data_IF_183877822147
#
_entry.id   IF_183877822147
#
_cell.length_a   1.000
_cell.length_b   1.000
_cell.length_c   1.000
_cell.angle_alpha   90.00
_cell.angle_beta   90.00
_cell.angle_gamma   90.00
#
_symmetry.space_group_name_H-M   'P 1'
#
loop_
_entity.id
_entity.type
_entity.pdbx_description
1 polymer ?
#
# COMPACT_ATOMS: atom_id res chain seq x y z
N UNK A 1 21.90 -1.04 -8.44
CA UNK A 1 20.62 0.24 -9.15
C UNK A 1 19.65 -1.25 -8.05
N UNK A 2 18.57 -0.16 -7.35
CA UNK A 2 17.37 -0.89 -7.08
C UNK A 2 15.88 0.11 -7.87
N UNK A 3 15.26 -0.76 -7.72
CA UNK A 3 13.66 0.19 -8.74
C UNK A 3 12.74 0.51 -7.43
N UNK A 4 12.54 1.80 -7.28
CA UNK A 4 11.06 2.07 -6.66
C UNK A 4 9.86 1.98 -7.54
N UNK A 5 9.18 1.79 -6.94
CA UNK A 5 7.37 1.55 -7.55
C UNK A 5 6.84 2.84 -7.60
N UNK A 6 6.81 3.26 -6.44
CA UNK A 6 5.88 4.74 -5.77
C UNK A 6 4.34 4.09 -5.89
N UNK A 7 3.74 3.11 -6.96
CA UNK A 7 2.20 3.01 -6.90
C UNK A 7 2.39 1.56 -7.16
N UNK A 8 2.33 0.79 -5.94
CA UNK A 8 2.22 -0.42 -5.49
C UNK A 8 0.64 -0.59 -4.96
N UNK A 9 -0.61 -1.41 -6.06
CA UNK A 9 -1.84 -1.00 -5.47
C UNK A 9 -2.31 -2.11 -6.19
N UNK A 10 -3.65 -3.20 -5.69
CA UNK A 10 -4.39 -4.22 -6.34
C UNK A 10 -4.31 -3.69 -7.69
N UNK A 11 -4.74 -2.74 -8.50
CA UNK A 11 -4.97 -2.13 -9.70
C UNK A 11 -4.10 -2.82 -10.80
N UNK A 12 -2.82 -2.40 -9.80
CA UNK A 12 -1.56 -2.53 -10.94
C UNK A 12 -0.84 -4.01 -10.71
N UNK A 13 -1.78 -4.67 -10.11
CA UNK A 13 -1.08 -5.86 -10.14
C UNK A 13 -2.25 -7.28 -10.87
N UNK A 14 -1.43 -6.85 -11.76
CA UNK A 14 -1.69 -8.03 -13.17
C UNK A 14 -1.60 -9.75 -12.64
N UNK A 15 -2.42 -10.37 -13.11
CA UNK A 15 -2.61 -12.00 -12.96
C UNK A 15 -2.96 -12.47 -14.88
N UNK A 16 -1.44 -13.28 -14.57
CA UNK A 16 -1.78 -14.35 -16.06
C UNK A 16 -2.55 -15.48 -16.21
N UNK A 17 -2.78 -15.90 -16.95
CA UNK A 17 -3.19 -17.15 -17.55
C UNK A 17 -2.86 -18.41 -16.37
N UNK A 18 -1.88 -17.99 -15.59
CA UNK A 18 -1.70 -19.07 -14.36
C UNK A 18 -2.06 -18.50 -13.11
N UNK A 19 -2.44 -17.40 -12.82
CA UNK A 19 -3.10 -16.33 -11.95
C UNK A 19 -2.03 -16.33 -11.04
N UNK A 20 -0.56 -16.57 -12.01
CA UNK A 20 0.62 -15.82 -11.04
C UNK A 20 0.65 -14.27 -11.24
N UNK A 21 0.75 -13.36 -10.08
CA UNK A 21 1.04 -12.14 -10.20
C UNK A 21 2.31 -11.78 -10.65
N UNK A 22 1.79 -10.76 -11.52
CA UNK A 22 2.73 -9.34 -12.19
C UNK A 22 2.46 -8.19 -12.02
N UNK A 23 3.45 -7.44 -12.03
CA UNK A 23 3.62 -5.73 -11.08
C UNK A 23 3.76 -5.31 -12.42
N UNK A 24 2.86 -4.36 -12.66
CA UNK A 24 2.38 -3.21 -14.07
C UNK A 24 2.44 -2.09 -13.37
N UNK A 25 2.23 -0.83 -14.40
CA UNK A 25 2.28 0.40 -14.30
C UNK A 25 3.44 0.92 -13.44
N UNK A 26 4.76 1.10 -14.15
CA UNK A 26 6.01 1.41 -13.93
C UNK A 26 6.24 3.09 -14.38
N UNK A 27 5.24 3.79 -14.61
CA UNK A 27 4.89 5.11 -15.39
C UNK A 27 5.58 6.53 -14.13
N UNK A 28 5.70 5.83 -13.11
CA UNK A 28 5.94 6.50 -11.80
C UNK A 28 7.17 6.08 -11.10
N UNK A 29 7.80 5.01 -11.63
CA UNK A 29 9.56 4.51 -11.42
C UNK A 29 10.57 5.03 -11.35
N UNK A 30 10.80 4.77 -10.45
CA UNK A 30 12.47 5.16 -10.66
C UNK A 30 13.69 4.60 -10.57
N UNK A 31 15.07 4.44 -10.91
CA UNK A 31 16.29 3.95 -10.51
C UNK A 31 16.79 4.50 -9.12
N UNK A 32 17.28 4.00 -8.11
CA UNK A 32 17.56 4.26 -7.32
C UNK A 32 19.12 3.61 -6.91
N UNK A 33 19.96 4.45 -7.25
CA UNK A 33 21.33 4.06 -7.03
C UNK A 33 22.02 4.28 -5.71
N UNK A 34 22.63 3.41 -5.21
CA UNK A 34 23.12 3.46 -3.43
C UNK A 34 23.83 4.94 -3.17
N UNK A 35 24.76 5.34 -4.70
CA UNK A 35 25.14 6.72 -4.49
C UNK A 35 24.09 7.65 -4.64
N UNK A 36 23.02 7.79 -5.28
CA UNK A 36 21.72 9.08 -5.15
C UNK A 36 20.83 9.01 -3.85
N UNK A 37 21.96 9.48 -2.85
CA UNK A 37 21.26 9.62 -1.69
C UNK A 37 20.16 11.29 -1.81
N UNK A 38 20.19 11.91 -2.95
CA UNK A 38 19.67 12.78 -2.64
C UNK A 38 18.47 12.70 -4.27
N UNK A 39 17.60 11.89 -3.89
CA UNK A 39 16.20 12.02 -5.07
C UNK A 39 15.39 13.38 -4.52
N UNK A 40 15.64 14.44 -5.74
CA UNK A 40 14.96 15.58 -4.98
C UNK A 40 13.97 15.69 -4.82
N UNK A 41 13.25 16.22 -3.69
CA UNK A 41 11.97 15.86 -3.22
C UNK A 41 11.03 16.22 -3.77
N UNK A 42 10.74 15.03 -5.30
CA UNK A 42 9.77 15.92 -6.53
C UNK A 42 8.31 15.11 -6.30
N UNK A 43 7.91 16.27 -5.79
CA UNK A 43 6.20 16.28 -5.42
C UNK A 43 5.83 14.48 -5.32
N UNK A 44 4.42 14.86 -4.37
CA UNK A 44 4.05 13.87 -4.02
C UNK A 44 3.64 12.63 -5.19
N UNK A 45 3.94 11.54 -4.83
CA UNK A 45 3.90 10.10 -6.03
C UNK A 45 3.10 9.23 -5.88
N UNK A 46 2.24 8.32 -6.18
CA UNK A 46 1.23 7.29 -5.88
C UNK A 46 -0.01 7.55 -5.97
N UNK A 47 -0.71 6.60 -5.12
CA UNK A 47 -2.16 6.39 -4.93
C UNK A 47 -2.70 7.01 -3.66
N UNK A 48 -3.40 8.12 -3.11
CA UNK A 48 -3.73 7.98 -1.87
C UNK A 48 -4.34 6.96 -1.62
N UNK A 49 -4.07 6.52 -0.04
CA UNK A 49 -4.73 5.44 0.40
C UNK A 49 -3.30 4.17 0.35
N UNK A 50 -2.77 4.11 -0.74
CA UNK A 50 -1.20 3.13 -0.60
C UNK A 50 0.05 3.84 -0.29
N UNK A 51 -0.10 5.35 -0.32
CA UNK A 51 1.13 6.02 -0.56
C UNK A 51 1.81 6.09 1.06
N UNK A 52 3.09 6.01 0.94
CA UNK A 52 3.90 6.01 2.03
C UNK A 52 3.93 7.53 2.79
N UNK A 53 3.87 7.83 4.11
CA UNK A 53 3.80 9.20 5.05
C UNK A 53 5.06 9.84 4.32
N UNK A 54 6.17 9.15 4.36
CA UNK A 54 6.99 10.27 3.96
C UNK A 54 7.03 11.00 2.10
N UNK A 55 6.11 10.49 1.70
CA UNK A 55 6.02 10.92 -0.10
C UNK A 55 4.96 12.14 -0.04
N UNK A 56 4.23 12.16 0.78
CA UNK A 56 3.45 13.27 0.93
C UNK A 56 4.07 14.15 2.16
N UNK A 57 4.44 13.89 3.44
CA UNK A 57 5.15 14.09 4.56
C UNK A 57 6.28 15.03 4.44
N UNK A 58 7.07 15.97 3.94
CA UNK A 58 7.79 16.59 3.66
C UNK A 58 8.71 16.51 4.78
N UNK A 59 8.71 16.31 6.35
CA UNK A 59 8.82 16.72 7.30
C UNK A 59 9.14 15.33 7.80
N UNK A 60 8.96 13.86 7.29
CA UNK A 60 8.63 12.74 7.88
C UNK A 60 9.81 11.84 6.49
N UNK A 61 11.31 12.21 7.18
CA UNK A 61 12.29 11.52 6.94
C UNK A 61 13.18 11.36 5.10
N UNK A 62 13.47 10.20 4.47
CA UNK A 62 13.79 10.36 3.15
C UNK A 62 13.40 9.13 2.78
N UNK A 63 12.81 9.10 1.34
CA UNK A 63 12.29 8.27 0.57
C UNK A 63 12.69 7.17 0.09
N UNK A 64 12.63 5.82 0.24
CA UNK A 64 13.52 5.05 -0.13
C UNK A 64 12.58 3.27 -0.03
N UNK A 65 13.22 2.55 -0.66
CA UNK A 65 12.37 1.16 -0.86
C UNK A 65 11.56 0.94 -0.06
N UNK A 66 11.80 1.54 1.55
CA UNK A 66 10.35 1.47 2.66
C UNK A 66 8.91 2.15 2.06
N UNK A 67 8.69 2.98 0.97
CA UNK A 67 8.14 3.63 0.42
C UNK A 67 7.14 2.07 0.15
N UNK A 68 7.34 1.64 -1.02
CA UNK A 68 6.93 0.62 -1.75
C UNK A 68 6.79 -0.33 -0.66
N UNK A 69 6.98 -0.87 0.44
CA UNK A 69 7.14 -1.87 1.35
C UNK A 69 5.77 -1.36 2.54
N UNK A 70 5.46 -0.31 2.77
CA UNK A 70 4.15 0.43 2.81
C UNK A 70 3.34 -0.28 2.20
N UNK A 71 3.20 0.18 0.80
CA UNK A 71 2.43 0.27 -0.20
C UNK A 71 2.08 -1.07 -0.24
N UNK A 72 2.77 -2.26 0.07
CA UNK A 72 2.73 -3.77 -0.48
C UNK A 72 1.96 -3.95 0.85
N UNK A 73 2.69 -3.71 2.31
CA UNK A 73 1.54 -3.67 3.03
C UNK A 73 -0.37 -3.12 3.42
N UNK A 74 -0.54 -1.79 2.69
CA UNK A 74 -1.54 -1.49 2.49
C UNK A 74 -2.50 -2.66 1.55
N UNK A 75 -1.72 -2.71 0.30
CA UNK A 75 -1.76 -4.02 -0.20
C UNK A 75 -2.63 -5.16 0.39
N UNK A 76 -1.92 -5.67 1.04
CA UNK A 76 -2.37 -6.71 1.74
C UNK A 76 -3.20 -6.92 2.53
N UNK A 77 -3.94 -5.72 3.18
CA UNK A 77 -5.09 -5.26 3.94
C UNK A 77 -6.32 -5.22 3.00
N UNK A 78 -6.00 -4.39 1.97
CA UNK A 78 -6.98 -4.39 1.18
C UNK A 78 -7.83 -5.77 0.53
N UNK A 79 -6.78 -7.01 0.24
CA UNK A 79 -6.73 -8.11 -0.05
C UNK A 79 -7.44 -9.45 1.03
N UNK A 80 -7.01 -8.96 2.15
CA UNK A 80 -7.46 -9.65 3.14
C UNK A 80 -9.45 -8.76 3.42
N UNK A 81 -9.52 -7.78 3.43
CA UNK A 81 -10.74 -6.97 3.51
C UNK A 81 -11.71 -7.62 2.34
N UNK A 82 -11.34 -7.36 1.23
CA UNK A 82 -12.13 -8.05 -0.01
C UNK A 82 -12.14 -9.52 0.07
N UNK A 83 -11.70 -10.53 0.68
CA UNK A 83 -12.22 -11.51 1.31
C UNK A 83 -13.02 -11.81 2.39
N UNK A 84 -12.97 -11.01 3.46
CA UNK A 84 -13.57 -10.88 4.28
C UNK A 84 -15.22 -10.16 4.34
N UNK A 85 -15.07 -9.16 3.54
CA UNK A 85 -16.61 -8.43 2.78
C UNK A 85 -17.47 -9.64 2.00
N UNK A 86 -16.81 -10.44 1.68
CA UNK A 86 -17.42 -11.92 1.01
C UNK A 86 -17.88 -12.68 1.11
N UNK A 87 -17.51 -12.86 2.69
CA UNK A 87 -17.63 -14.03 3.53
C UNK A 87 -19.02 -13.45 4.55
N UNK A 88 -18.95 -12.01 4.94
CA UNK A 88 -19.58 -11.16 5.69
C UNK A 88 -20.93 -10.72 4.85
N UNK A 89 -22.25 -11.23 5.02
CA UNK A 89 -23.44 -10.86 4.06
C UNK A 89 -24.00 -8.86 4.31
N UNK A 90 -24.74 -8.57 3.02
CA UNK A 90 -24.28 -7.51 2.77
C UNK A 90 -24.68 -6.59 4.27
N UNK A 91 -24.99 -6.79 5.42
CA UNK A 91 -25.08 -5.70 6.71
C UNK A 91 -24.38 -4.43 6.45
N UNK A 92 -22.41 -5.30 5.68
CA UNK A 92 -21.61 -4.51 5.67
C UNK A 92 -21.53 -3.00 4.71
N UNK A 93 -22.61 -2.74 4.55
CA UNK A 93 -22.73 -1.26 3.97
C UNK A 93 -21.55 -0.48 4.10
N UNK A 94 -21.95 -0.14 6.11
CA UNK A 94 -20.92 0.58 6.58
C UNK A 94 -19.68 0.59 6.93
N UNK A 95 -19.12 -0.79 6.48
CA UNK A 95 -17.72 0.00 6.54
C UNK A 95 -16.72 -0.35 5.05
N UNK A 96 -17.80 0.36 3.97
CA UNK A 96 -17.27 1.12 2.93
C UNK A 96 -16.61 1.90 3.02
N UNK A 97 -17.20 2.88 4.74
CA UNK A 97 -16.52 4.37 4.81
C UNK A 97 -15.66 4.19 5.75
N UNK A 98 -15.18 2.88 6.40
CA UNK A 98 -13.85 2.95 7.30
C UNK A 98 -12.43 2.80 6.29
N UNK A 99 -11.51 4.00 6.94
CA UNK A 99 -10.28 3.93 7.11
C UNK A 99 -9.30 2.51 7.70
N UNK A 100 -8.89 1.31 6.75
CA UNK A 100 -8.87 0.10 7.46
C UNK A 100 -7.73 0.17 8.10
N UNK A 101 -6.59 0.98 7.84
CA UNK A 101 -5.16 0.75 9.10
C UNK A 101 -5.91 1.60 10.49
N UNK A 102 -7.10 2.27 10.55
CA UNK A 102 -7.29 2.85 11.81
C UNK A 102 -8.26 1.76 12.59
N UNK A 103 -9.11 0.86 11.72
CA UNK A 103 -10.25 0.02 12.23
C UNK A 103 -9.42 -1.45 12.81
N UNK A 104 -7.76 -1.75 11.67
CA UNK A 104 -6.89 -2.57 12.70
C UNK A 104 -6.13 -1.68 14.01
N UNK A 105 -5.86 -1.16 13.81
CA UNK A 105 -5.27 0.02 15.12
C UNK A 105 -6.01 -0.11 16.69
N UNK A 106 -7.58 0.15 16.04
CA UNK A 106 -9.00 -0.10 17.23
C UNK A 106 -8.68 -1.16 17.48
N UNK A 107 -8.71 -2.26 17.12
CA UNK A 107 -9.10 -4.01 17.20
C UNK A 107 -8.14 -4.44 18.04
N UNK A 108 -6.84 -4.02 17.55
CA UNK A 108 -5.58 -3.67 18.26
C UNK A 108 -5.31 -3.41 19.73
N UNK A 109 -5.57 -2.27 19.91
CA UNK A 109 -5.78 -1.34 20.83
C UNK A 109 -6.42 -2.14 22.29
N UNK A 110 -7.80 -2.43 21.40
CA UNK A 110 -9.00 -3.03 22.31
C UNK A 110 -8.81 -4.68 22.57
N UNK A 111 -7.86 -4.74 22.87
CA UNK A 111 -6.92 -6.41 23.21
C UNK A 111 -7.62 -7.62 22.58
N UNK A 112 -8.30 -7.23 21.18
CA UNK A 112 -9.03 -8.23 20.71
C UNK A 112 -8.60 -9.07 19.92
N UNK A 113 -7.97 -10.31 19.56
CA UNK A 113 -7.36 -11.21 18.84
C UNK A 113 -7.85 -10.97 17.83
N UNK A 114 -6.79 -10.53 16.97
CA UNK A 114 -6.87 -10.36 15.21
C UNK A 114 -6.94 -11.60 14.74
N UNK A 115 -8.24 -12.70 14.43
CA UNK A 115 -8.49 -13.89 14.08
C UNK A 115 -7.72 -13.17 12.26
N UNK A 116 -6.29 -13.93 12.00
CA UNK A 116 -5.94 -13.32 10.77
C UNK A 116 -5.88 -14.86 10.27
#
# INVERSE_FOLDING_TARGET
MQILHFDIKPHNILLDKYFDPKISEFGLAKLYSRDDRVMTRTAARGTMGYMAPELFYKNIGRVSHKADIYSFGMLLMDIYMAGRRRTLNPFVDSLSQIYFPSWIYDQFNEGKDLEI
#
